data_IF_675906529294
#
_entry.id   IF_675906529294
#
_cell.length_a   1.000
_cell.length_b   1.000
_cell.length_c   1.000
_cell.angle_alpha   90.00
_cell.angle_beta   90.00
_cell.angle_gamma   90.00
#
_symmetry.space_group_name_H-M   'P 1'
#
loop_
_entity.id
_entity.type
_entity.pdbx_description
1 polymer ?
#
# COMPACT_ATOMS: atom_id res chain seq x y z
N UNK A 1 -3.54 -25.29 20.42
CA UNK A 1 -3.84 -24.55 19.48
C UNK A 1 -3.67 -23.45 20.26
N UNK A 2 -3.64 -22.37 19.51
CA UNK A 2 -3.30 -20.81 19.52
C UNK A 2 -4.56 -20.03 19.59
N UNK A 3 -5.09 -19.81 20.53
CA UNK A 3 -6.69 -19.16 20.43
C UNK A 3 -6.35 -17.35 20.02
N UNK A 4 -5.59 -17.04 20.94
CA UNK A 4 -4.98 -15.68 21.28
C UNK A 4 -4.15 -15.16 21.02
N UNK A 5 -3.39 -14.19 20.69
CA UNK A 5 -1.84 -13.69 20.11
C UNK A 5 -1.86 -12.37 20.59
N UNK A 6 -0.48 -12.21 21.14
CA UNK A 6 -0.82 -10.72 21.87
C UNK A 6 0.31 -9.80 20.35
N UNK A 7 -0.37 -8.60 20.31
CA UNK A 7 0.05 -7.64 19.45
C UNK A 7 0.98 -6.91 19.57
N UNK A 8 2.49 -7.00 18.22
CA UNK A 8 3.36 -6.37 18.51
C UNK A 8 3.36 -5.21 18.77
N UNK A 9 2.23 -4.29 18.00
CA UNK A 9 2.05 -2.77 18.01
C UNK A 9 1.22 -2.06 18.98
N UNK A 10 -0.21 -2.25 19.14
CA UNK A 10 -0.89 -2.17 20.49
C UNK A 10 -0.52 -2.99 22.13
N UNK A 11 0.35 -3.94 22.13
CA UNK A 11 0.31 -4.78 23.17
C UNK A 11 -0.73 -5.56 23.96
N UNK A 12 -1.98 -5.13 23.26
CA UNK A 12 -3.52 -5.88 23.61
C UNK A 12 -3.33 -7.40 23.07
N UNK A 13 -3.44 -8.53 24.09
CA UNK A 13 -3.82 -9.93 23.59
C UNK A 13 -5.50 -9.94 22.87
N UNK A 14 -5.27 -10.50 21.61
CA UNK A 14 -6.69 -10.28 20.81
C UNK A 14 -7.00 -12.09 20.17
N UNK A 15 -7.71 -12.42 19.75
CA UNK A 15 -8.34 -13.17 19.05
C UNK A 15 -7.63 -13.71 17.80
N UNK A 16 -6.84 -14.91 17.42
CA UNK A 16 -5.71 -15.37 16.20
C UNK A 16 -6.93 -14.56 15.19
N UNK A 17 -8.19 -14.11 14.74
CA UNK A 17 -8.96 -13.95 14.25
C UNK A 17 -9.11 -12.55 13.45
N UNK A 18 -8.18 -11.49 14.77
CA UNK A 18 -8.06 -10.39 14.66
C UNK A 18 -6.46 -9.78 13.99
N UNK A 19 -5.93 -10.93 13.27
CA UNK A 19 -4.44 -10.62 12.63
C UNK A 19 -4.73 -11.39 11.20
N UNK A 20 -4.05 -11.18 10.44
CA UNK A 20 -4.26 -11.41 8.69
C UNK A 20 -3.06 -12.42 8.66
N UNK A 21 -3.12 -13.17 7.82
CA UNK A 21 -2.63 -14.47 7.37
C UNK A 21 -1.05 -13.85 6.70
N UNK A 22 -0.20 -14.30 7.14
CA UNK A 22 1.47 -14.36 6.62
C UNK A 22 2.30 -15.14 6.91
N UNK A 23 2.35 -15.43 5.36
CA UNK A 23 3.23 -17.00 5.03
C UNK A 23 5.05 -16.61 6.10
N UNK A 24 5.36 -17.12 6.67
CA UNK A 24 6.04 -16.95 7.06
C UNK A 24 6.41 -15.99 8.50
N UNK A 25 5.04 -16.43 9.07
CA UNK A 25 4.50 -15.13 10.51
C UNK A 25 4.60 -16.67 11.68
N UNK A 26 4.71 -16.17 12.60
CA UNK A 26 4.65 -17.09 13.56
C UNK A 26 3.28 -17.59 13.77
N UNK A 27 2.82 -18.70 13.99
CA UNK A 27 1.82 -19.76 13.38
C UNK A 27 0.74 -18.80 12.15
N UNK A 28 1.67 -18.31 11.39
CA UNK A 28 0.65 -18.17 9.70
C UNK A 28 0.36 -16.89 9.88
N UNK A 29 0.76 -15.88 11.11
CA UNK A 29 -0.22 -14.96 10.75
C UNK A 29 0.95 -13.52 10.98
N UNK A 30 0.59 -12.15 11.29
CA UNK A 30 1.39 -11.14 10.97
C UNK A 30 1.42 -11.42 12.97
N UNK A 31 2.17 -9.89 13.34
CA UNK A 31 2.82 -10.23 14.26
C UNK A 31 2.24 -8.61 15.25
N UNK A 32 0.83 -8.09 14.39
CA UNK A 32 0.19 -6.98 14.49
C UNK A 32 -1.32 -7.17 14.07
N UNK A 33 -1.98 -6.53 15.02
CA UNK A 33 -3.52 -7.22 14.61
C UNK A 33 -3.71 -6.19 13.49
N UNK A 34 -5.31 -6.76 13.15
CA UNK A 34 -5.70 -6.15 11.88
C UNK A 34 -5.80 -4.21 11.65
N UNK A 35 -5.89 -3.80 13.21
CA UNK A 35 -6.28 -2.33 13.23
C UNK A 35 -5.11 -1.74 13.56
N UNK A 36 -4.04 -2.46 13.84
CA UNK A 36 -2.78 -1.58 14.11
C UNK A 36 -2.22 -1.47 13.11
N UNK A 37 -2.21 -3.31 11.64
CA UNK A 37 -1.91 -3.28 10.12
C UNK A 37 -2.71 -2.00 9.35
N UNK A 38 -3.68 -1.73 9.41
CA UNK A 38 -4.33 -0.77 8.65
C UNK A 38 -4.21 0.92 9.23
N UNK A 39 -3.98 0.70 10.25
CA UNK A 39 -3.55 2.17 10.56
C UNK A 39 -2.18 2.65 10.14
N UNK A 40 -1.31 1.89 10.41
CA UNK A 40 0.13 1.76 9.54
C UNK A 40 0.06 1.62 8.06
N UNK A 41 -0.68 1.34 7.50
CA UNK A 41 -0.58 0.72 6.08
C UNK A 41 -1.14 2.22 5.46
N UNK A 42 -2.76 2.94 6.09
CA UNK A 42 -3.27 3.94 5.84
C UNK A 42 -2.34 5.34 6.00
N UNK A 43 -1.20 5.53 6.92
CA UNK A 43 -0.77 6.43 7.12
C UNK A 43 0.54 6.37 6.12
N UNK A 44 0.95 5.33 6.17
CA UNK A 44 2.15 4.81 4.57
C UNK A 44 1.56 5.39 3.53
N UNK A 45 0.29 5.06 2.90
CA UNK A 45 -0.39 5.25 1.83
C UNK A 45 -0.41 6.82 1.82
N UNK A 46 -0.95 7.52 2.74
CA UNK A 46 -0.73 8.92 2.99
C UNK A 46 0.43 9.92 2.85
N UNK A 47 1.89 9.30 3.45
CA UNK A 47 3.26 9.26 2.82
C UNK A 47 3.33 9.10 1.70
N UNK A 48 2.76 8.64 1.37
CA UNK A 48 3.15 7.87 -0.99
C UNK A 48 2.25 8.73 -1.55
N UNK A 49 1.42 8.49 -1.17
CA UNK A 49 0.25 9.52 -1.81
C UNK A 49 0.88 10.25 -3.14
N UNK A 50 1.96 11.32 -2.63
CA UNK A 50 2.64 12.81 -3.39
C UNK A 50 3.34 11.94 -4.28
N UNK A 51 4.10 11.11 -4.13
CA UNK A 51 5.09 10.21 -5.04
C UNK A 51 4.45 9.51 -5.94
N UNK A 52 3.42 8.93 -6.13
CA UNK A 52 2.95 8.08 -6.56
C UNK A 52 1.67 9.17 -7.70
N UNK A 53 1.29 9.72 -6.88
CA UNK A 53 0.54 11.11 -7.74
C UNK A 53 1.66 12.00 -8.87
N UNK A 54 2.53 12.05 -7.82
CA UNK A 54 3.45 13.01 -9.26
C UNK A 54 3.74 12.16 -9.83
N UNK A 55 4.54 11.01 -10.08
CA UNK A 55 4.76 10.55 -11.23
C UNK A 55 3.98 10.18 -12.49
N UNK A 56 2.54 9.87 -12.18
CA UNK A 56 1.83 9.27 -13.04
C UNK A 56 1.02 11.20 -13.60
N UNK A 57 1.39 12.06 -13.13
CA UNK A 57 1.17 13.46 -13.40
C UNK A 57 2.14 13.62 -14.64
N UNK A 58 3.51 13.71 -14.62
CA UNK A 58 4.64 13.42 -15.19
C UNK A 58 4.38 13.07 -16.70
N UNK A 59 4.26 11.45 -16.55
CA UNK A 59 4.17 10.62 -17.48
C UNK A 59 2.70 10.90 -18.18
N UNK A 60 1.54 11.50 -17.93
CA UNK A 60 0.41 11.88 -18.66
C UNK A 60 1.11 13.21 -19.69
N UNK A 61 1.61 13.91 -18.87
CA UNK A 61 2.09 15.60 -19.69
C UNK A 61 2.88 15.22 -20.78
N UNK A 62 3.86 14.65 -20.57
CA UNK A 62 5.35 13.71 -21.51
C UNK A 62 4.10 12.96 -22.68
N UNK A 63 3.65 12.26 -22.25
CA UNK A 63 2.41 11.27 -23.08
C UNK A 63 1.67 12.53 -23.82
N UNK A 64 1.64 13.91 -24.02
CA UNK A 64 0.44 14.58 -24.68
C UNK A 64 1.10 15.46 -25.33
N UNK A 65 2.34 15.23 -24.83
CA UNK A 65 3.43 16.40 -25.95
C UNK A 65 4.12 15.35 -26.99
N UNK A 66 4.60 14.03 -26.91
CA UNK A 66 4.75 13.07 -27.42
C UNK A 66 3.64 12.68 -28.96
N UNK A 67 2.56 12.56 -28.41
CA UNK A 67 1.00 12.83 -29.46
C UNK A 67 0.75 14.07 -30.04
N UNK A 68 1.02 15.24 -29.84
CA UNK A 68 1.23 16.09 -30.40
C UNK A 68 2.54 16.66 -31.45
N UNK A 69 3.47 16.39 -31.16
CA UNK A 69 4.42 16.28 -31.65
C UNK A 69 3.71 15.12 -33.27
N UNK A 70 3.58 14.08 -33.09
CA UNK A 70 3.26 13.13 -33.88
C UNK A 70 2.60 13.38 -34.69
N UNK A 71 0.82 14.03 -34.34
CA UNK A 71 0.28 14.48 -34.96
C UNK A 71 0.80 15.72 -36.01
N UNK A 72 1.20 16.48 -35.53
CA UNK A 72 2.43 17.97 -36.15
C UNK A 72 2.73 16.70 -37.92
N UNK A 73 3.77 16.26 -37.43
CA UNK A 73 4.53 15.17 -38.69
C UNK A 73 3.49 14.49 -39.05
N UNK A 74 2.34 13.70 -38.90
CA UNK A 74 1.57 13.25 -39.61
C UNK A 74 0.59 13.97 -40.59
N UNK A 75 0.65 15.87 -40.27
CA UNK A 75 -0.76 16.53 -41.06
C UNK A 75 0.67 17.72 -42.00
N UNK A 76 1.72 17.42 -42.17
CA UNK A 76 2.82 18.38 -42.94
C UNK A 76 3.73 17.22 -43.56
#
# INVERSE_FOLDING_TARGET
MVTTKLCSKCGEEKPITEYYRQKGGKDGLRAACKKCFIKANTEYRARSSDKLRMGSKEYFRNLKKIKASYEYETVN
#
